data_IF_345383594620
#
_entry.id   IF_345383594620
#
_cell.length_a   1.000
_cell.length_b   1.000
_cell.length_c   1.000
_cell.angle_alpha   90.00
_cell.angle_beta   90.00
_cell.angle_gamma   90.00
#
_symmetry.space_group_name_H-M   'P 1'
#
loop_
_entity.id
_entity.type
_entity.pdbx_description
1 polymer ?
#
# COMPACT_ATOMS: atom_id res chain seq x y z
N UNK A 1 9.81 -16.80 12.58
CA UNK A 1 10.91 -17.42 11.48
C UNK A 1 10.38 -17.61 10.11
N UNK A 2 8.89 -17.29 10.05
CA UNK A 2 8.42 -18.16 8.31
C UNK A 2 8.28 -17.03 7.35
N UNK A 3 9.09 -15.55 7.90
CA UNK A 3 9.03 -14.31 6.89
C UNK A 3 10.36 -14.59 6.17
N UNK A 4 11.38 -14.66 6.41
CA UNK A 4 12.95 -15.16 5.82
C UNK A 4 13.00 -16.23 4.40
N UNK A 5 12.22 -16.70 4.70
CA UNK A 5 11.86 -17.87 3.21
C UNK A 5 10.85 -17.70 2.63
N UNK A 6 9.91 -15.96 3.32
CA UNK A 6 8.59 -16.16 2.29
C UNK A 6 9.12 -15.50 0.67
N UNK A 7 8.42 -16.09 -0.37
CA UNK A 7 9.31 -16.17 -1.83
C UNK A 7 8.72 -14.28 -2.21
N UNK A 8 7.81 -13.75 -1.55
CA UNK A 8 8.02 -12.43 -2.31
C UNK A 8 8.54 -11.73 -1.20
N UNK A 9 9.75 -11.74 -0.66
CA UNK A 9 10.55 -11.29 0.23
C UNK A 9 11.82 -11.48 -0.44
N UNK A 10 12.03 -12.11 -1.38
CA UNK A 10 13.34 -12.71 -1.82
C UNK A 10 14.05 -11.71 -2.63
N UNK A 11 15.43 -11.51 -2.24
CA UNK A 11 16.39 -10.47 -2.20
C UNK A 11 16.00 -8.87 -1.67
N UNK A 12 15.17 -8.83 -1.28
CA UNK A 12 14.27 -7.76 -0.81
C UNK A 12 15.27 -7.32 1.00
N UNK A 13 15.65 -8.34 1.73
CA UNK A 13 16.58 -8.22 2.91
C UNK A 13 17.19 -7.71 2.73
N UNK A 14 18.16 -7.17 3.99
CA UNK A 14 19.53 -6.23 3.85
C UNK A 14 20.84 -7.17 4.31
N UNK A 15 21.65 -7.60 3.49
CA UNK A 15 22.52 -8.34 3.52
C UNK A 15 23.25 -8.62 5.17
N UNK A 16 23.28 -7.68 5.70
CA UNK A 16 24.08 -7.91 6.82
C UNK A 16 23.15 -7.61 8.33
N UNK A 17 21.57 -7.96 7.62
CA UNK A 17 20.45 -7.54 8.73
C UNK A 17 19.42 -8.33 8.49
N UNK A 18 19.13 -9.90 8.56
CA UNK A 18 18.99 -10.89 7.63
C UNK A 18 16.76 -10.30 8.44
N UNK A 19 16.95 -9.54 8.73
CA UNK A 19 15.16 -9.19 9.32
C UNK A 19 15.09 -7.87 9.08
N UNK A 20 15.75 -7.28 8.25
CA UNK A 20 15.58 -5.59 8.07
C UNK A 20 15.49 -5.73 6.34
N UNK A 21 14.17 -4.75 6.33
CA UNK A 21 14.06 -4.16 4.84
C UNK A 21 13.47 -2.94 4.68
N UNK A 22 13.59 -2.31 3.80
CA UNK A 22 13.02 -1.63 3.00
C UNK A 22 11.98 -1.30 2.66
N UNK A 23 10.79 -0.41 3.14
CA UNK A 23 9.24 0.04 2.94
C UNK A 23 9.14 1.14 2.72
N UNK A 24 8.05 1.12 1.70
CA UNK A 24 7.53 2.56 1.53
C UNK A 24 6.87 2.29 2.41
N UNK A 25 6.80 4.04 2.78
CA UNK A 25 6.01 3.90 4.04
C UNK A 25 5.37 5.53 3.31
N UNK A 26 4.28 6.32 3.93
CA UNK A 26 3.49 7.64 3.67
C UNK A 26 2.40 7.79 4.67
N UNK A 27 2.21 8.66 4.51
CA UNK A 27 0.71 9.63 5.53
C UNK A 27 -0.33 9.27 4.29
N UNK A 28 -0.50 8.86 3.26
CA UNK A 28 -1.53 8.71 2.24
C UNK A 28 -1.10 9.27 1.08
N UNK A 29 -1.78 8.63 0.22
CA UNK A 29 -1.82 9.27 -1.90
C UNK A 29 -1.69 10.78 -1.54
N UNK A 30 -1.91 11.28 -2.70
CA UNK A 30 -1.83 13.03 -3.05
C UNK A 30 -3.18 13.30 -3.29
N UNK A 31 -4.21 12.91 -3.07
CA UNK A 31 -5.57 13.71 -2.28
C UNK A 31 -5.91 13.60 -1.42
N UNK A 32 -5.24 12.64 -0.25
CA UNK A 32 -5.17 13.29 1.22
C UNK A 32 -3.92 13.93 1.95
N UNK A 33 -2.98 13.36 1.19
CA UNK A 33 -1.71 14.56 1.73
C UNK A 33 -0.89 15.11 0.42
N UNK A 34 0.10 16.04 1.07
CA UNK A 34 1.46 16.94 0.41
C UNK A 34 2.66 16.16 0.67
N UNK A 35 2.64 15.29 1.81
CA UNK A 35 4.08 14.81 1.88
C UNK A 35 4.15 13.98 1.26
N UNK A 36 5.53 13.41 0.73
CA UNK A 36 5.84 12.24 -0.46
C UNK A 36 5.79 10.93 0.54
N UNK A 37 5.81 9.88 -0.05
CA UNK A 37 6.16 8.93 0.01
C UNK A 37 7.85 8.80 0.87
N UNK A 38 8.07 7.89 1.81
CA UNK A 38 9.75 7.98 2.01
C UNK A 38 10.02 6.41 2.06
N UNK A 39 11.35 5.70 1.90
CA UNK A 39 11.60 4.37 2.27
C UNK A 39 12.06 4.29 3.70
N UNK A 40 11.92 3.72 4.53
CA UNK A 40 12.58 3.61 5.50
C UNK A 40 12.77 1.87 6.07
N UNK A 41 13.68 1.99 6.71
CA UNK A 41 14.24 0.47 6.96
C UNK A 41 12.89 0.20 8.36
N UNK A 42 12.82 -1.39 8.12
CA UNK A 42 11.86 -2.14 8.66
C UNK A 42 12.23 -3.42 9.05
N UNK A 43 12.69 -3.62 11.06
CA UNK A 43 12.56 -4.67 11.57
C UNK A 43 11.81 -5.33 10.95
N UNK A 44 11.27 -6.77 10.34
CA UNK A 44 10.53 -7.48 10.29
C UNK A 44 10.41 -8.25 11.63
N UNK A 45 8.85 -8.43 11.95
CA UNK A 45 8.53 -9.02 13.13
C UNK A 45 7.59 -10.06 13.30
N UNK A 46 6.80 -10.25 12.38
CA UNK A 46 5.98 -11.42 11.87
C UNK A 46 5.39 -11.94 10.44
N UNK A 47 4.37 -12.24 10.24
CA UNK A 47 4.32 -12.24 8.50
C UNK A 47 2.78 -13.46 8.90
N UNK A 48 1.70 -12.90 8.27
CA UNK A 48 -0.13 -13.63 8.39
C UNK A 48 -0.63 -13.24 6.96
N UNK A 49 -0.68 -14.90 6.50
CA UNK A 49 -0.51 -14.68 4.74
C UNK A 49 0.41 -13.84 4.34
N UNK A 50 -0.12 -12.93 3.09
CA UNK A 50 0.90 -11.74 2.40
C UNK A 50 0.86 -10.56 3.71
N UNK A 51 0.64 -10.75 4.33
CA UNK A 51 1.08 -9.19 5.61
C UNK A 51 1.69 -9.53 6.21
N UNK A 52 2.95 -8.75 6.46
CA UNK A 52 4.04 -8.50 7.09
C UNK A 52 3.81 -7.67 8.44
N UNK A 53 3.64 -7.80 9.69
CA UNK A 53 4.22 -6.48 10.23
C UNK A 53 6.05 -6.44 11.00
N UNK A 54 6.20 -4.99 11.10
CA UNK A 54 7.68 -4.77 11.45
C UNK A 54 7.65 -3.35 11.86
N UNK A 55 9.01 -3.31 12.70
CA UNK A 55 8.75 -1.86 13.19
C UNK A 55 9.86 -1.83 12.73
N UNK A 56 9.42 -0.15 12.57
CA UNK A 56 10.16 1.02 12.12
C UNK A 56 11.82 1.12 12.67
N UNK A 57 12.89 1.46 12.02
CA UNK A 57 14.16 1.49 12.51
C UNK A 57 14.67 2.85 12.43
N UNK A 58 14.05 3.64 11.74
CA UNK A 58 14.67 5.07 11.40
C UNK A 58 13.65 6.01 10.97
N UNK A 59 13.77 7.12 11.74
CA UNK A 59 12.61 8.33 11.31
C UNK A 59 12.13 8.43 10.30
N UNK A 60 11.25 8.54 9.50
CA UNK A 60 10.89 9.66 8.29
C UNK A 60 11.12 10.97 8.60
N UNK A 61 11.53 11.44 7.53
CA UNK A 61 12.35 12.84 7.53
C UNK A 61 10.89 14.18 7.15
N UNK A 62 9.83 13.23 7.11
CA UNK A 62 8.36 14.25 6.43
C UNK A 62 7.48 13.93 6.60
N UNK A 63 6.86 13.00 6.92
CA UNK A 63 5.68 11.89 7.78
C UNK A 63 5.46 12.44 8.89
N UNK A 64 4.18 12.48 8.95
CA UNK A 64 3.48 12.77 10.54
C UNK A 64 3.51 11.93 11.28
N UNK A 65 3.02 10.96 10.19
CA UNK A 65 1.96 9.75 11.28
C UNK A 65 2.71 8.52 11.64
N UNK A 66 4.08 8.62 10.97
CA UNK A 66 4.51 7.35 10.84
C UNK A 66 6.13 7.81 11.76
N UNK A 67 6.35 7.18 12.99
CA UNK A 67 7.58 7.39 14.24
C UNK A 67 8.42 6.00 14.18
N UNK A 68 9.49 6.60 14.64
CA UNK A 68 10.17 5.08 14.97
C UNK A 68 10.54 4.47 16.34
N UNK A 69 10.20 3.09 16.32
CA UNK A 69 10.21 2.04 16.66
C UNK A 69 8.50 1.55 16.71
N UNK A 70 7.59 2.85 15.57
CA UNK A 70 6.48 2.30 15.27
C UNK A 70 6.03 0.70 14.50
N UNK A 71 4.84 0.43 15.32
CA UNK A 71 4.44 -0.83 14.53
C UNK A 71 3.64 -0.71 13.05
N UNK A 72 4.63 -1.64 11.90
CA UNK A 72 3.41 -1.38 10.58
C UNK A 72 3.41 -2.41 10.08
N UNK A 73 2.41 -2.58 9.11
CA UNK A 73 1.75 -3.15 8.29
C UNK A 73 2.08 -3.36 6.87
N UNK A 74 2.70 -3.82 6.16
CA UNK A 74 3.03 -4.01 5.11
C UNK A 74 2.56 -5.33 4.16
N UNK A 75 3.04 -4.90 3.01
CA UNK A 75 2.23 -6.08 1.70
C UNK A 75 3.64 -5.47 1.27
N UNK A 76 4.23 -7.25 0.14
CA UNK A 76 4.85 -7.43 -0.85
C UNK A 76 4.18 -6.95 -2.09
N UNK A 77 4.93 -6.27 -2.63
CA UNK A 77 4.78 -4.86 -4.43
C UNK A 77 5.05 -6.19 -5.16
N UNK A 78 4.77 -6.18 -6.04
CA UNK A 78 5.76 -6.72 -7.77
C UNK A 78 6.89 -5.74 -8.39
N UNK A 79 6.74 -4.42 -8.02
CA UNK A 79 7.41 -3.73 -9.20
C UNK A 79 8.59 -3.07 -8.11
N UNK A 80 9.07 -3.34 -6.33
CA UNK A 80 9.94 -3.05 -5.89
C UNK A 80 9.75 -3.25 -4.43
N UNK A 81 10.35 -2.15 -4.08
CA UNK A 81 10.14 -2.05 -2.50
C UNK A 81 8.68 -3.10 -1.85
N UNK A 82 8.63 -2.98 -0.42
CA UNK A 82 6.96 -3.38 -0.18
C UNK A 82 6.43 -2.32 0.16
N UNK A 83 5.35 -2.19 0.78
CA UNK A 83 4.17 -0.97 1.03
C UNK A 83 3.96 -0.93 2.21
N UNK A 84 3.24 -0.17 3.06
CA UNK A 84 2.89 0.28 4.30
C UNK A 84 1.91 -0.06 3.93
N UNK A 85 0.57 -0.69 4.81
CA UNK A 85 -0.35 -0.47 4.39
C UNK A 85 -1.54 -0.27 6.36
N UNK A 86 -2.45 0.57 5.71
CA UNK A 86 -3.39 0.60 6.74
C UNK A 86 -4.63 -0.39 7.03
N UNK A 87 -4.60 -0.52 7.96
CA UNK A 87 -6.09 -2.24 8.16
C UNK A 87 -7.42 -1.81 7.71
N UNK A 88 -7.48 -0.39 7.15
CA UNK A 88 -8.50 -0.28 6.36
C UNK A 88 -8.59 -0.37 5.29
N UNK A 89 -7.37 -0.10 4.67
CA UNK A 89 -6.89 -0.61 3.18
C UNK A 89 -7.08 -2.31 3.23
N UNK A 90 -6.40 -3.05 3.96
CA UNK A 90 -6.19 -4.53 4.07
C UNK A 90 -7.94 -5.12 3.83
N UNK A 91 -8.47 -4.67 4.82
CA UNK A 91 -9.61 -4.87 5.11
C UNK A 91 -10.55 -4.46 3.25
N UNK A 92 -10.78 -3.51 3.16
CA UNK A 92 -11.04 -3.49 1.44
C UNK A 92 -10.57 -4.07 0.07
N UNK A 93 -9.37 -4.13 0.08
CA UNK A 93 -8.18 -4.44 -0.71
C UNK A 93 -9.06 -5.88 -1.55
N UNK A 94 -9.45 -6.70 -1.10
CA UNK A 94 -9.74 -7.90 -1.23
C UNK A 94 -11.52 -7.87 -2.44
N UNK A 95 -12.07 -6.72 -2.22
CA UNK A 95 -13.11 -6.47 -2.73
C UNK A 95 -13.10 -5.75 -3.88
N UNK A 96 -11.40 -5.57 -4.50
CA UNK A 96 -11.19 -4.71 -5.53
C UNK A 96 -10.53 -5.02 -6.53
N UNK A 97 -10.17 -5.04 -8.10
CA UNK A 97 -9.21 -5.46 -8.57
C UNK A 97 -8.81 -3.97 -8.95
N UNK A 98 -7.19 -3.97 -8.30
CA UNK A 98 -6.66 -2.67 -8.66
C UNK A 98 -5.46 -2.88 -9.65
N UNK A 99 -6.05 -2.45 -11.05
CA UNK A 99 -5.29 -2.51 -12.02
C UNK A 99 -3.29 -2.28 -12.17
N UNK A 100 -2.77 -2.68 -12.44
CA UNK A 100 -1.29 -2.03 -12.91
C UNK A 100 -1.39 -0.73 -13.42
N UNK A 101 -0.12 0.49 -13.17
CA UNK A 101 -0.69 1.79 -13.16
C UNK A 101 0.15 1.56 -14.67
N UNK A 102 -0.29 2.19 -16.08
CA UNK A 102 -0.46 2.17 -17.49
C UNK A 102 1.29 3.12 -17.49
N UNK A 103 1.94 3.79 -16.36
CA UNK A 103 3.43 3.93 -16.40
C UNK A 103 4.52 3.14 -15.55
N UNK A 104 4.12 2.95 -14.59
CA UNK A 104 4.87 1.88 -13.95
C UNK A 104 5.00 0.74 -13.38
N UNK A 105 3.53 0.21 -13.56
CA UNK A 105 2.86 -1.04 -13.61
C UNK A 105 3.18 -0.90 -11.87
N UNK A 106 3.00 -0.12 -10.92
CA UNK A 106 2.74 -0.60 -9.57
C UNK A 106 1.09 -0.45 -9.59
N UNK A 107 0.63 -1.69 -8.91
CA UNK A 107 -0.75 -2.26 -8.58
C UNK A 107 -1.10 -2.14 -7.50
N UNK A 108 -1.22 -1.36 -6.05
CA UNK A 108 -1.14 -1.06 -5.10
C UNK A 108 -2.23 0.24 -5.13
N UNK A 109 -2.45 0.59 -3.79
CA UNK A 109 -3.29 1.96 -3.84
C UNK A 109 -2.20 2.46 -2.25
N UNK A 110 -2.07 3.33 -1.68
CA UNK A 110 -1.97 4.06 -0.68
C UNK A 110 -2.72 4.33 0.52
N UNK A 111 -4.44 4.38 -0.41
CA UNK A 111 -4.91 5.20 0.68
C UNK A 111 -6.45 3.61 0.23
N UNK A 112 -7.32 3.32 1.02
CA UNK A 112 -8.23 2.72 1.35
C UNK A 112 -8.97 2.88 -0.03
N UNK A 113 -9.88 1.75 -0.91
CA UNK A 113 -10.78 2.59 -1.87
C UNK A 113 -11.76 3.34 -1.82
N UNK A 114 -12.36 3.03 0.00
CA UNK A 114 -13.65 4.21 0.04
C UNK A 114 -13.28 5.40 0.84
N UNK A 115 -12.09 5.55 1.05
CA UNK A 115 -11.31 7.10 1.13
C UNK A 115 -10.70 7.37 -0.47
N UNK A 116 -10.50 7.53 -1.22
CA UNK A 116 -10.18 7.43 -2.64
C UNK A 116 -11.69 8.09 -3.20
N UNK A 117 -12.67 6.99 -3.09
CA UNK A 117 -14.01 7.50 -3.89
C UNK A 117 -14.60 8.64 -2.99
N UNK A 118 -14.47 8.93 -1.96
CA UNK A 118 -15.06 10.11 -1.10
C UNK A 118 -14.08 11.32 -1.53
N UNK A 119 -13.09 11.24 -1.95
CA UNK A 119 -11.83 12.15 -2.16
C UNK A 119 -12.00 12.59 -3.60
N UNK A 120 -12.21 11.87 -4.66
CA UNK A 120 -12.78 12.05 -5.63
C UNK A 120 -14.12 12.69 -6.06
N UNK A 121 -15.17 11.64 -5.33
CA UNK A 121 -16.21 12.20 -5.83
C UNK A 121 -17.06 12.59 -4.11
N UNK A 122 -16.93 13.85 -3.80
CA UNK A 122 -17.57 14.19 -2.21
C UNK A 122 -19.11 14.35 -2.63
N UNK A 123 -19.70 14.82 -3.52
CA UNK A 123 -20.96 14.88 -3.68
C UNK A 123 -21.79 13.15 -4.28
N UNK A 124 -20.72 11.87 -3.53
CA UNK A 124 -21.38 10.71 -3.90
C UNK A 124 -22.41 10.47 -3.41
N UNK A 125 -23.86 9.94 -2.78
CA UNK A 125 -24.68 9.62 -2.59
C UNK A 125 -24.48 7.94 -1.65
N UNK A 126 -24.30 8.00 -0.35
CA UNK A 126 -23.98 7.16 0.24
C UNK A 126 -23.91 5.51 -0.03
N UNK A 127 -25.49 5.42 -0.52
CA UNK A 127 -25.99 4.12 -1.04
C UNK A 127 -25.74 3.61 -2.73
N UNK A 128 -24.44 5.11 -3.45
CA UNK A 128 -24.33 4.81 -4.46
C UNK A 128 -23.28 3.48 -4.46
N UNK A 129 -23.13 2.38 -5.52
CA UNK A 129 -22.53 1.63 -5.75
C UNK A 129 -21.36 1.75 -7.00
N UNK A 130 -20.20 1.78 -6.93
CA UNK A 130 -19.14 2.37 -8.12
C UNK A 130 -18.81 1.05 -8.62
N UNK A 131 -19.07 0.35 -9.42
CA UNK A 131 -18.01 -0.69 -10.43
C UNK A 131 -16.89 -0.22 -10.97
N UNK A 132 -16.14 1.02 -11.20
CA UNK A 132 -14.93 1.50 -11.60
C UNK A 132 -14.98 2.69 -11.35
N UNK A 133 -13.70 2.57 -11.14
CA UNK A 133 -13.13 4.76 -11.07
C UNK A 133 -11.46 4.30 -11.11
N UNK A 134 -10.96 5.94 -11.61
CA UNK A 134 -9.40 5.84 -11.66
C UNK A 134 -9.30 7.00 -10.62
N UNK A 135 -7.57 6.80 -10.21
CA UNK A 135 -7.40 7.58 -9.33
C UNK A 135 -5.77 8.09 -9.76
N UNK A 136 -4.69 8.72 -9.43
CA UNK A 136 -3.46 8.59 -10.06
C UNK A 136 -2.62 7.41 -9.06
N UNK A 137 -1.61 6.96 -9.66
CA UNK A 137 -0.52 6.03 -9.34
C UNK A 137 0.33 6.84 -7.90
N UNK A 138 0.23 6.33 -6.91
CA UNK A 138 0.53 7.30 -5.49
C UNK A 138 2.32 7.51 -5.85
N UNK A 139 2.93 6.30 -7.02
CA UNK A 139 4.23 6.49 -7.24
C UNK A 139 4.89 7.03 -8.22
N UNK A 140 4.30 7.14 -9.42
CA UNK A 140 4.93 8.11 -10.45
C UNK A 140 3.64 8.84 -11.31
N UNK A 141 2.49 9.08 -10.23
CA UNK A 141 1.39 9.90 -11.20
C UNK A 141 0.72 9.63 -12.17
N UNK A 142 1.17 8.57 -12.82
CA UNK A 142 -0.06 8.04 -14.08
C UNK A 142 -1.17 7.24 -13.71
N UNK A 143 -1.99 7.25 -14.44
CA UNK A 143 -3.82 6.61 -14.28
C UNK A 143 -3.53 5.26 -14.05
N UNK A 144 -4.38 4.93 -13.10
CA UNK A 144 -4.84 3.35 -12.47
C UNK A 144 -5.77 3.52 -12.38
N UNK A 145 -6.50 2.30 -12.63
CA UNK A 145 -7.88 1.68 -12.68
C UNK A 145 -7.92 1.12 -11.95
N UNK A 146 -8.56 1.20 -10.99
CA UNK A 146 -9.42 0.38 -9.82
C UNK A 146 -10.85 -0.07 -10.51
N UNK A 147 -11.58 -1.32 -10.19
CA UNK A 147 -12.83 -2.09 -10.24
C UNK A 147 -13.18 -2.96 -9.11
N UNK A 148 -14.20 -2.76 -9.11
CA UNK A 148 -15.02 -3.90 -7.91
C UNK A 148 -14.88 -5.07 -7.91
N UNK A 149 -14.54 -6.20 -7.36
CA UNK A 149 -14.77 -7.84 -7.75
C UNK A 149 -15.97 -7.70 -8.63
N UNK A 150 -17.32 -7.14 -8.07
CA UNK A 150 -18.53 -7.82 -8.03
C UNK A 150 -19.27 -6.89 -9.51
N UNK A 151 -18.13 -6.10 -10.15
CA UNK A 151 -18.19 -5.60 -11.84
C UNK A 151 -17.90 -6.20 -12.32
N UNK A 152 -16.26 -6.93 -12.11
CA UNK A 152 -15.46 -7.86 -12.98
C UNK A 152 -16.22 -9.30 -13.01
N UNK A 153 -16.83 -9.83 -12.43
CA UNK A 153 -17.63 -11.21 -12.28
C UNK A 153 -18.48 -10.73 -13.21
N UNK A 154 -18.88 -9.69 -13.62
CA UNK A 154 -20.24 -9.93 -14.66
C UNK A 154 -19.98 -9.77 -16.07
N UNK A 155 -18.48 -9.60 -16.24
CA UNK A 155 -17.85 -9.84 -17.71
C UNK A 155 -17.29 -10.18 -17.62
#
# INVERSE_FOLDING_TARGET
MKWRTHPALAGKLHPNHPDDIQVIIHDGGRRMTSAHPELAWVTITGVEGDIFTGRVIIAPTQLETVRINQSIRFIATGTGHPLMVSEKYIKERPSWLIHGCGKCGFAELFDAPSDLIKAIFPAMPADAVLDTFTSFCPLCDGVQAIESRQAAERH
#
